data_IF_871414904147
#
_entry.id   IF_871414904147
#
_cell.length_a   1.000
_cell.length_b   1.000
_cell.length_c   1.000
_cell.angle_alpha   90.00
_cell.angle_beta   90.00
_cell.angle_gamma   90.00
#
_symmetry.space_group_name_H-M   'P 1'
#
loop_
_entity.id
_entity.type
_entity.pdbx_description
1 polymer ?
#
# COMPACT_ATOMS: atom_id res chain seq x y z
N UNK A 1 20.85 11.08 27.22
CA UNK A 1 19.45 10.49 26.99
C UNK A 1 18.68 10.78 25.97
N UNK A 2 18.72 11.88 25.21
CA UNK A 2 18.03 12.46 24.12
C UNK A 2 18.42 12.13 23.08
N UNK A 3 19.87 11.82 22.99
CA UNK A 3 20.60 11.32 21.84
C UNK A 3 20.14 9.41 22.01
N UNK A 4 19.88 8.92 22.75
CA UNK A 4 19.32 7.70 22.53
C UNK A 4 18.13 7.54 22.11
N UNK A 5 17.37 8.03 22.72
CA UNK A 5 15.61 8.13 22.14
C UNK A 5 15.47 8.85 20.95
N UNK A 6 16.98 9.58 20.71
CA UNK A 6 16.76 10.10 18.88
C UNK A 6 16.74 8.38 18.16
N UNK A 7 18.03 8.18 18.25
CA UNK A 7 18.41 7.01 17.96
C UNK A 7 18.22 5.69 17.54
N UNK A 8 16.98 5.67 18.96
CA UNK A 8 15.78 4.38 18.99
C UNK A 8 14.62 4.62 17.85
N UNK A 9 14.27 5.64 18.05
CA UNK A 9 13.06 6.35 17.34
C UNK A 9 13.38 5.86 15.51
N UNK A 10 14.83 6.55 15.39
CA UNK A 10 15.26 6.69 13.88
C UNK A 10 15.10 5.01 13.69
N UNK A 11 15.74 3.90 14.76
CA UNK A 11 15.94 2.61 14.04
C UNK A 11 14.28 1.87 13.77
N UNK A 12 13.64 2.15 14.62
CA UNK A 12 11.92 1.44 14.67
C UNK A 12 11.39 2.07 13.17
N UNK A 13 11.57 3.45 13.15
CA UNK A 13 11.03 4.23 11.87
C UNK A 13 12.10 3.34 10.42
N UNK A 14 13.33 3.19 10.68
CA UNK A 14 14.02 2.78 9.42
C UNK A 14 13.74 1.34 9.07
N UNK A 15 13.06 0.60 10.75
CA UNK A 15 12.69 -0.41 10.41
C UNK A 15 11.50 -0.77 10.11
N UNK A 16 10.64 0.55 10.10
CA UNK A 16 9.03 0.60 9.59
C UNK A 16 9.18 0.37 8.36
N UNK A 17 10.28 1.42 7.65
CA UNK A 17 10.37 1.17 6.09
C UNK A 17 10.81 0.38 5.20
N UNK A 18 11.61 -0.08 5.85
CA UNK A 18 12.29 -1.62 5.12
C UNK A 18 11.10 -2.71 5.42
N UNK A 19 10.53 -3.07 6.84
CA UNK A 19 9.18 -3.31 6.16
C UNK A 19 8.35 -3.22 5.36
N UNK A 20 7.52 -2.03 5.21
CA UNK A 20 6.98 -1.21 4.20
C UNK A 20 7.56 -1.60 3.06
N UNK A 21 8.91 -1.11 2.56
CA UNK A 21 9.34 -1.68 1.37
C UNK A 21 9.79 -3.06 0.81
N UNK A 22 9.83 -3.91 1.81
CA UNK A 22 9.09 -5.33 1.69
C UNK A 22 7.98 -5.91 1.17
N UNK A 23 6.93 -5.31 1.69
CA UNK A 23 5.88 -5.76 1.49
C UNK A 23 4.68 -5.02 0.38
N UNK A 24 6.19 -3.75 -0.30
CA UNK A 24 5.66 -3.41 -1.54
C UNK A 24 5.62 -5.01 -3.21
N UNK A 25 6.13 -5.56 -2.44
CA UNK A 25 5.83 -7.09 -3.46
C UNK A 25 4.19 -6.99 -3.73
N UNK A 26 3.58 -6.48 -2.92
CA UNK A 26 1.99 -6.99 -3.20
C UNK A 26 1.67 -6.05 -4.39
N UNK A 27 2.35 -4.67 -3.55
CA UNK A 27 2.03 -3.10 -5.60
C UNK A 27 2.80 -3.94 -6.72
N UNK A 28 4.20 -4.68 -6.32
CA UNK A 28 4.59 -5.45 -7.91
C UNK A 28 3.85 -6.20 -8.55
N UNK A 29 3.20 -7.44 -7.53
CA UNK A 29 2.57 -8.05 -7.84
C UNK A 29 1.39 -7.76 -8.65
N UNK A 30 0.54 -6.68 -8.20
CA UNK A 30 -0.64 -5.56 -8.63
C UNK A 30 -0.17 -5.22 -10.14
N UNK A 31 1.09 -4.56 -10.11
CA UNK A 31 1.04 -3.73 -11.42
C UNK A 31 1.71 -4.74 -12.30
N UNK A 32 1.77 -6.39 -12.26
CA UNK A 32 2.28 -7.48 -13.57
C UNK A 32 0.99 -7.82 -13.49
N UNK A 33 -0.38 -7.40 -13.09
CA UNK A 33 -1.25 -8.66 -13.26
C UNK A 33 -1.61 -9.14 -14.29
N UNK A 34 -1.68 -8.15 -15.87
CA UNK A 34 -2.25 -8.48 -16.79
C UNK A 34 -0.87 -8.92 -17.82
N UNK A 35 -0.02 -8.80 -17.45
CA UNK A 35 1.45 -8.92 -17.62
C UNK A 35 1.73 -10.71 -17.63
N UNK A 36 1.82 -11.01 -16.09
CA UNK A 36 1.68 -12.52 -16.00
C UNK A 36 0.57 -12.87 -15.64
N UNK A 37 -0.57 -12.51 -15.68
CA UNK A 37 -2.06 -13.06 -15.48
C UNK A 37 -2.77 -13.37 -16.80
N UNK A 38 -2.43 -13.64 -18.04
CA UNK A 38 -2.35 -13.88 -18.90
C UNK A 38 -4.19 -14.70 -19.41
N UNK A 39 -4.49 -15.25 -18.47
CA UNK A 39 -5.40 -16.15 -18.06
C UNK A 39 -6.53 -15.54 -16.95
N UNK A 40 -7.71 -15.54 -16.74
CA UNK A 40 -8.49 -15.11 -16.23
C UNK A 40 -8.28 -16.37 -14.37
N UNK A 41 -8.04 -17.52 -14.87
CA UNK A 41 -7.79 -18.18 -13.43
C UNK A 41 -6.18 -17.86 -13.64
N UNK A 42 -5.20 -17.60 -14.22
CA UNK A 42 -3.59 -16.77 -13.97
C UNK A 42 -3.82 -15.87 -12.72
N UNK A 43 -5.18 -15.06 -13.13
CA UNK A 43 -5.23 -13.43 -12.39
C UNK A 43 -5.67 -13.53 -10.82
N UNK A 44 -6.57 -15.08 -11.18
CA UNK A 44 -7.32 -15.00 -9.96
C UNK A 44 -6.21 -16.02 -8.95
N UNK A 45 -5.79 -16.74 -9.20
CA UNK A 45 -4.07 -17.28 -8.34
C UNK A 45 -4.00 -16.06 -8.04
N UNK A 46 -2.85 -15.33 -8.78
CA UNK A 46 -1.98 -13.94 -8.51
C UNK A 46 -3.01 -13.17 -7.50
N UNK A 47 -4.20 -12.63 -7.47
CA UNK A 47 -5.00 -12.04 -7.20
C UNK A 47 -5.55 -12.69 -5.34
N UNK A 48 -6.03 -14.02 -5.62
CA UNK A 48 -5.57 -14.99 -4.32
C UNK A 48 -4.71 -14.99 -3.53
N UNK A 49 -3.05 -15.03 -3.79
CA UNK A 49 -1.83 -14.86 -3.21
C UNK A 49 -1.76 -14.17 -2.72
N UNK A 50 -1.71 -12.53 -3.57
CA UNK A 50 -1.59 -11.44 -2.43
C UNK A 50 -2.74 -11.05 -1.58
N UNK A 51 -4.23 -10.86 -1.63
CA UNK A 51 -5.53 -10.84 -0.93
C UNK A 51 -5.29 -11.08 0.39
N UNK A 52 -4.47 -11.53 0.94
CA UNK A 52 -4.53 -11.53 2.65
C UNK A 52 -3.40 -10.66 3.22
N UNK A 53 -2.55 -10.46 2.30
CA UNK A 53 -1.14 -9.69 2.44
C UNK A 53 -1.45 -8.34 2.32
N UNK A 54 -2.44 -7.82 1.25
CA UNK A 54 -2.60 -6.59 1.21
C UNK A 54 -2.43 -5.09 2.58
N UNK A 55 -3.08 -5.99 3.68
CA UNK A 55 -3.88 -5.41 4.64
C UNK A 55 -2.39 -4.78 5.49
N UNK A 56 -1.42 -5.79 5.45
CA UNK A 56 -0.02 -5.48 6.22
C UNK A 56 0.34 -4.20 5.25
N UNK A 57 0.51 -4.28 4.25
CA UNK A 57 1.28 -3.05 3.92
C UNK A 57 0.12 -1.41 4.20
N UNK A 58 -0.79 -1.53 3.81
CA UNK A 58 -1.11 -0.57 4.24
C UNK A 58 -1.35 -0.18 6.10
N UNK A 59 -1.23 -1.21 7.22
CA UNK A 59 -1.20 -0.59 7.96
C UNK A 59 0.60 -0.17 7.86
N UNK A 60 1.23 -1.01 7.68
CA UNK A 60 2.67 -0.33 7.90
C UNK A 60 3.05 0.91 7.40
N UNK A 61 2.30 1.57 6.11
CA UNK A 61 2.23 2.46 5.69
C UNK A 61 1.42 3.84 6.49
N UNK A 62 0.69 3.43 7.01
CA UNK A 62 -0.16 3.84 8.51
C UNK A 62 0.95 4.20 9.75
N UNK A 63 1.44 2.88 10.05
CA UNK A 63 2.02 3.17 11.55
C UNK A 63 3.29 3.98 11.24
N UNK A 64 4.02 3.27 9.83
CA UNK A 64 5.39 4.60 9.48
C UNK A 64 4.90 6.08 9.88
N UNK A 65 3.84 6.83 8.88
CA UNK A 65 3.89 7.83 9.15
C UNK A 65 3.29 8.13 10.37
N UNK A 66 2.53 7.25 11.49
CA UNK A 66 2.14 7.80 12.85
C UNK A 66 3.62 7.62 13.80
N UNK A 67 4.51 6.86 13.38
CA UNK A 67 5.73 6.88 14.13
C UNK A 67 6.53 8.09 13.89
N UNK A 68 6.52 8.81 12.64
CA UNK A 68 6.87 10.05 12.08
C UNK A 68 6.51 11.45 12.73
N UNK A 69 5.18 11.15 12.83
CA UNK A 69 4.03 12.22 13.63
C UNK A 69 4.77 12.31 14.99
N UNK A 70 4.65 11.23 15.84
CA UNK A 70 5.28 10.91 17.15
C UNK A 70 6.15 11.20 17.27
N UNK A 71 7.25 10.51 16.64
CA UNK A 71 8.80 10.92 16.95
C UNK A 71 9.68 11.80 16.09
N UNK A 72 9.13 12.59 15.03
CA UNK A 72 10.05 13.56 13.96
C UNK A 72 9.05 14.06 13.57
N UNK A 73 8.25 15.43 14.63
CA UNK A 73 6.89 16.22 13.84
C UNK A 73 7.13 16.93 13.08
N UNK A 74 8.07 17.75 13.22
CA UNK A 74 8.89 18.53 11.95
C UNK A 74 8.70 17.83 10.41
N UNK A 75 9.91 16.76 10.53
CA UNK A 75 10.02 16.12 9.52
C UNK A 75 8.41 15.50 8.75
N UNK A 76 7.59 15.02 9.81
CA UNK A 76 6.19 14.88 9.34
C UNK A 76 5.07 16.08 8.49
N UNK A 77 5.38 16.84 9.11
CA UNK A 77 4.78 18.47 9.02
C UNK A 77 5.31 18.97 7.41
N UNK A 78 6.84 18.58 7.49
CA UNK A 78 7.07 18.98 6.11
C UNK A 78 7.00 18.40 4.55
N UNK A 79 6.96 16.54 4.96
CA UNK A 79 6.88 15.73 4.19
C UNK A 79 5.44 15.41 3.82
N UNK A 80 4.46 15.48 4.69
CA UNK A 80 3.02 15.59 4.35
C UNK A 80 2.23 16.93 3.75
N UNK A 81 2.61 18.02 4.26
CA UNK A 81 2.14 19.17 3.87
C UNK A 81 2.91 20.18 2.51
N UNK A 82 3.93 19.42 2.59
CA UNK A 82 4.67 19.98 0.93
C UNK A 82 4.22 19.38 0.09
N UNK A 83 3.81 17.81 0.28
CA UNK A 83 3.73 16.55 -0.88
C UNK A 83 2.39 16.26 -0.69
N UNK A 84 1.72 17.12 0.03
CA UNK A 84 0.03 16.90 -0.07
C UNK A 84 -0.78 16.18 -0.78
N UNK A 85 -0.85 16.40 -2.60
CA UNK A 85 -1.10 15.81 -3.48
C UNK A 85 -1.07 14.48 -3.63
N UNK A 86 0.45 14.33 -3.38
CA UNK A 86 1.23 12.92 -3.76
C UNK A 86 0.60 12.26 -2.95
N UNK A 87 0.56 12.58 -1.39
CA UNK A 87 0.20 11.81 -0.57
C UNK A 87 -1.59 11.27 -0.52
N UNK A 88 -2.25 12.42 -1.11
CA UNK A 88 -3.46 12.01 -1.24
C UNK A 88 -3.78 11.19 -2.39
N UNK A 89 -2.77 11.18 -3.43
CA UNK A 89 -3.23 10.12 -4.30
C UNK A 89 -2.51 8.69 -4.23
N UNK A 90 -1.70 8.63 -3.26
CA UNK A 90 -1.29 7.09 -2.45
C UNK A 90 -2.26 6.72 -2.17
N UNK A 91 -2.95 7.32 -0.68
CA UNK A 91 -3.82 6.81 0.31
C UNK A 91 -5.12 6.51 -0.66
N UNK A 92 -5.62 7.27 -1.67
CA UNK A 92 -6.59 7.13 -2.80
C UNK A 92 -6.12 5.36 -3.02
N UNK A 93 -4.92 5.84 -3.72
CA UNK A 93 -4.81 4.43 -4.32
C UNK A 93 -4.95 3.25 -3.79
N UNK A 94 -4.52 3.05 -2.13
CA UNK A 94 -4.98 2.24 -1.45
C UNK A 94 -6.19 1.69 -1.00
N UNK A 95 -7.12 2.76 -0.72
CA UNK A 95 -8.11 3.04 -0.91
C UNK A 95 -9.16 1.77 -2.12
N UNK A 96 -8.83 2.18 -2.83
CA UNK A 96 -8.77 1.58 -4.45
C UNK A 96 -8.81 -0.24 -4.42
N UNK A 97 -7.48 -0.22 -4.07
CA UNK A 97 -6.93 -1.70 -3.91
C UNK A 97 -7.35 -2.33 -2.73
N UNK A 98 -7.88 -1.68 -1.24
CA UNK A 98 -8.61 -2.48 -0.46
C UNK A 98 -10.18 -2.93 -1.31
N UNK A 99 -10.85 -1.69 -1.63
CA UNK A 99 -12.22 -1.92 -2.28
C UNK A 99 -11.82 -3.07 -3.61
N UNK A 100 -10.77 -3.35 -4.24
CA UNK A 100 -10.91 -4.32 -5.57
C UNK A 100 -10.89 -5.32 -4.61
N UNK A 101 -9.86 -5.84 -3.68
CA UNK A 101 -9.81 -7.11 -2.89
C UNK A 101 -11.52 -7.56 -2.53
N UNK A 102 -11.62 -6.57 -1.90
CA UNK A 102 -12.87 -6.90 -1.08
C UNK A 102 -14.37 -7.41 -1.86
N UNK A 103 -14.53 -6.88 -2.79
CA UNK A 103 -15.53 -6.46 -3.78
C UNK A 103 -15.71 -7.12 -5.24
N UNK A 104 -14.44 -7.63 -5.78
CA UNK A 104 -14.11 -8.32 -6.87
C UNK A 104 -14.53 -9.37 -7.21
N UNK A 105 -14.50 -10.59 -6.27
CA UNK A 105 -15.46 -11.91 -6.23
C UNK A 105 -16.80 -11.63 -5.66
N UNK A 106 -17.11 -10.84 -4.98
CA UNK A 106 -18.78 -10.63 -4.57
C UNK A 106 -20.06 -10.95 -5.43
N UNK A 107 -20.96 -11.27 -4.89
CA UNK A 107 -21.92 -11.60 -5.69
C UNK A 107 -22.69 -10.22 -5.84
N UNK A 108 -23.29 -9.89 -7.38
CA UNK A 108 -23.48 -8.71 -6.81
C UNK A 108 -22.71 -7.33 -7.71
N UNK A 109 -21.26 -8.01 -8.08
CA UNK A 109 -20.12 -6.81 -8.01
C UNK A 109 -20.89 -5.91 -9.13
N UNK A 110 -20.64 -4.49 -8.55
CA UNK A 110 -21.59 -3.10 -9.70
C UNK A 110 -20.23 -3.04 -11.45
N UNK A 111 -19.01 -3.12 -10.99
CA UNK A 111 -18.17 -2.93 -11.79
C UNK A 111 -17.68 -3.70 -12.66
N UNK A 112 -17.72 -4.89 -12.67
CA UNK A 112 -16.82 -5.92 -13.33
C UNK A 112 -15.48 -6.03 -12.62
N UNK A 113 -15.16 -7.43 -12.72
CA UNK A 113 -13.99 -7.70 -11.91
C UNK A 113 -12.59 -7.50 -13.05
N UNK A 114 -12.87 -7.06 -14.01
CA UNK A 114 -11.76 -6.15 -14.48
C UNK A 114 -11.78 -4.86 -14.23
N UNK A 115 -12.82 -4.36 -13.82
CA UNK A 115 -12.48 -2.46 -13.39
C UNK A 115 -12.15 -2.75 -12.01
N UNK A 116 -12.36 -3.80 -11.41
CA UNK A 116 -11.22 -3.67 -9.84
C UNK A 116 -10.02 -4.35 -10.80
N UNK A 117 -9.50 -5.32 -11.31
CA UNK A 117 -8.44 -5.39 -11.68
C UNK A 117 -7.54 -4.21 -12.01
N UNK A 118 -8.20 -3.59 -13.32
CA UNK A 118 -7.81 -1.92 -13.52
C UNK A 118 -7.07 -1.27 -11.80
N UNK A 119 -7.92 -1.36 -11.11
CA UNK A 119 -7.30 -0.28 -10.25
C UNK A 119 -6.47 -1.16 -9.45
N UNK A 120 -6.23 -2.28 -9.27
CA UNK A 120 -5.19 -3.08 -8.93
C UNK A 120 -3.46 -2.57 -9.63
N UNK A 121 -3.88 -2.68 -10.54
CA UNK A 121 -2.51 -2.07 -11.29
C UNK A 121 -2.47 -0.73 -11.36
N UNK A 122 -3.81 0.04 -11.19
CA UNK A 122 -3.20 1.19 -11.17
C UNK A 122 -2.32 1.63 -9.08
N UNK A 123 -3.17 0.79 -8.43
CA UNK A 123 -2.33 0.75 -7.45
C UNK A 123 -1.34 -0.09 -7.56
N UNK A 124 -0.74 -0.78 -7.70
CA UNK A 124 0.29 -1.59 -8.14
C UNK A 124 1.61 -0.61 -9.00
N UNK A 125 1.19 0.61 -9.37
CA UNK A 125 2.10 1.63 -10.08
C UNK A 125 1.59 3.11 -9.03
N UNK A 126 0.82 3.43 -8.51
CA UNK A 126 1.15 4.75 -7.96
C UNK A 126 1.30 4.72 -6.45
N UNK A 127 0.68 3.40 -5.91
CA UNK A 127 0.99 3.43 -4.40
C UNK A 127 1.86 2.34 -4.20
#
# INVERSE_FOLDING_TARGET
MYIFLQQYWWLVVSLLGAILVFLLFVQGGNSLLFCLGKTEEHRKMMVNSTGRKWEFTFTTLVTFGGAFFASFPLFYSTSFGGAYWLWMIILFSFVLQAVSYEFQSKAGNLLGKKTYQTFLVINGVVG
#
